data_IF_877787697220
#
_entry.id   IF_877787697220
#
_cell.length_a   1.000
_cell.length_b   1.000
_cell.length_c   1.000
_cell.angle_alpha   90.00
_cell.angle_beta   90.00
_cell.angle_gamma   90.00
#
_symmetry.space_group_name_H-M   'P 1'
#
loop_
_entity.id
_entity.type
_entity.pdbx_description
1 polymer ?
#
# COMPACT_ATOMS: atom_id res chain seq x y z
N UNK A 1 -5.56 6.27 -13.71
CA UNK A 1 -5.37 7.24 -12.55
C UNK A 1 -6.46 8.44 -13.36
N UNK A 2 -7.17 9.91 -13.05
CA UNK A 2 -7.18 10.94 -13.71
C UNK A 2 -6.13 11.85 -13.51
N UNK A 3 -6.41 12.38 -14.86
CA UNK A 3 -5.19 13.52 -14.55
C UNK A 3 -5.40 14.60 -13.52
N UNK A 4 -6.55 15.04 -12.96
CA UNK A 4 -7.44 15.85 -12.07
C UNK A 4 -6.84 15.59 -10.84
N UNK A 5 -6.84 13.82 -10.31
CA UNK A 5 -6.41 12.86 -9.32
C UNK A 5 -5.02 13.16 -8.93
N UNK A 6 -3.58 13.16 -10.39
CA UNK A 6 -2.95 13.10 -10.18
C UNK A 6 -1.83 14.57 -9.93
N UNK A 7 -2.95 15.61 -10.65
CA UNK A 7 -2.47 16.84 -10.18
C UNK A 7 -2.79 17.30 -8.87
N UNK A 8 -3.85 16.80 -8.44
CA UNK A 8 -4.14 17.00 -6.94
C UNK A 8 -3.18 16.24 -5.75
N UNK A 9 -2.60 15.22 -6.28
CA UNK A 9 -1.79 14.11 -5.27
C UNK A 9 -0.28 14.97 -5.53
N UNK A 10 0.29 15.52 -6.17
CA UNK A 10 1.45 16.39 -7.22
C UNK A 10 1.09 17.80 -6.35
N UNK A 11 0.15 18.39 -6.16
CA UNK A 11 -0.35 19.69 -5.21
C UNK A 11 -0.15 19.18 -3.46
N UNK A 12 -0.52 17.77 -3.53
CA UNK A 12 -0.76 17.73 -2.10
C UNK A 12 1.06 17.63 -1.23
N UNK A 13 1.91 16.58 -2.15
CA UNK A 13 3.09 16.63 -2.15
C UNK A 13 3.94 18.21 -1.83
N UNK A 14 3.45 19.14 -3.08
CA UNK A 14 4.25 20.11 -2.79
C UNK A 14 4.37 21.02 -1.86
N UNK A 15 3.06 21.22 -1.08
CA UNK A 15 2.39 22.00 -0.04
C UNK A 15 3.18 21.36 1.37
N UNK A 16 3.34 20.17 1.36
CA UNK A 16 3.80 19.30 2.27
C UNK A 16 5.12 19.64 2.35
N UNK A 17 5.64 19.57 1.13
CA UNK A 17 7.52 19.82 0.80
C UNK A 17 7.97 21.15 0.68
N UNK A 18 6.79 21.85 0.91
CA UNK A 18 7.15 23.47 0.74
C UNK A 18 8.17 24.18 1.15
N UNK A 19 8.50 23.76 1.63
CA UNK A 19 10.73 24.33 2.48
C UNK A 19 11.77 23.62 1.98
N UNK A 20 11.16 22.65 1.34
CA UNK A 20 12.48 21.88 0.72
C UNK A 20 12.40 22.63 -0.96
N UNK A 21 11.09 22.36 -1.57
CA UNK A 21 10.87 22.70 -2.81
C UNK A 21 11.55 24.78 -2.96
N UNK A 22 10.90 25.04 -1.83
CA UNK A 22 11.93 26.69 -1.61
C UNK A 22 13.42 26.71 -1.48
N UNK A 23 14.00 25.51 -0.87
CA UNK A 23 15.71 25.68 -1.07
C UNK A 23 16.42 24.88 -2.74
N UNK A 24 15.15 24.26 -3.29
CA UNK A 24 15.21 24.54 -4.74
C UNK A 24 15.02 25.28 -5.63
N UNK A 25 14.78 26.21 -5.33
CA UNK A 25 14.38 27.27 -5.72
C UNK A 25 13.00 27.22 -6.96
N UNK A 26 12.09 26.59 -6.42
CA UNK A 26 10.92 25.51 -6.92
C UNK A 26 9.30 26.58 -6.22
N UNK A 27 8.74 26.88 -6.95
CA UNK A 27 7.03 26.95 -6.03
C UNK A 27 6.11 25.91 -6.37
N UNK A 28 5.28 25.86 -5.42
CA UNK A 28 4.26 24.34 -5.99
C UNK A 28 3.84 24.62 -7.06
N UNK A 29 3.79 25.36 -7.87
CA UNK A 29 3.02 25.67 -9.46
C UNK A 29 4.25 25.08 -10.24
N UNK A 30 4.97 25.81 -10.17
CA UNK A 30 6.39 25.05 -10.66
C UNK A 30 6.52 23.60 -10.92
N UNK A 31 6.58 22.86 -9.79
CA UNK A 31 6.69 21.91 -9.28
C UNK A 31 5.75 20.55 -9.91
N UNK A 32 4.34 21.35 -9.87
CA UNK A 32 3.80 20.69 -10.12
C UNK A 32 3.00 20.67 -11.84
N UNK A 33 3.52 21.89 -12.37
CA UNK A 33 3.33 21.70 -14.00
C UNK A 33 4.64 20.83 -14.32
N UNK A 34 5.81 20.79 -14.10
CA UNK A 34 6.53 20.19 -14.40
C UNK A 34 6.89 18.46 -14.39
N UNK A 35 5.81 18.17 -12.69
CA UNK A 35 5.46 16.83 -12.39
C UNK A 35 4.44 16.12 -13.36
N UNK A 36 3.36 16.62 -14.04
CA UNK A 36 2.20 16.73 -14.75
C UNK A 36 2.80 16.61 -16.36
N UNK A 37 4.04 17.21 -16.81
CA UNK A 37 4.71 17.29 -17.73
C UNK A 37 5.20 15.64 -18.03
N UNK A 38 6.50 15.69 -16.60
CA UNK A 38 7.00 14.28 -16.49
C UNK A 38 6.02 13.08 -16.66
N UNK A 39 5.13 13.21 -16.22
CA UNK A 39 4.17 11.83 -16.04
C UNK A 39 3.58 11.57 -17.49
N UNK A 40 3.58 12.72 -18.09
CA UNK A 40 2.99 12.42 -19.74
C UNK A 40 4.70 11.92 -20.38
N UNK A 41 5.46 11.60 -20.27
CA UNK A 41 6.62 10.64 -21.03
C UNK A 41 6.31 9.40 -20.76
N UNK A 42 7.05 8.94 -21.27
CA UNK A 42 6.92 7.29 -21.72
C UNK A 42 7.50 7.29 -19.83
N UNK A 43 8.70 7.16 -20.00
CA UNK A 43 9.42 7.21 -18.25
C UNK A 43 8.31 7.35 -17.34
N UNK A 44 7.97 8.45 -17.00
CA UNK A 44 7.25 9.07 -16.04
C UNK A 44 5.63 8.49 -15.84
N UNK A 45 5.38 7.33 -17.02
CA UNK A 45 4.25 7.01 -17.36
C UNK A 45 4.82 5.58 -16.64
N UNK A 46 6.03 4.82 -17.17
CA UNK A 46 5.82 3.81 -16.47
C UNK A 46 6.70 3.68 -15.16
N UNK A 47 6.92 4.42 -14.34
CA UNK A 47 7.76 4.98 -13.19
C UNK A 47 6.45 4.96 -12.08
N UNK A 48 5.23 5.55 -12.88
CA UNK A 48 3.72 5.86 -11.99
C UNK A 48 2.73 4.80 -12.02
N UNK A 49 3.09 3.61 -13.11
CA UNK A 49 2.69 2.33 -13.12
C UNK A 49 3.67 1.53 -12.58
N UNK A 50 4.36 1.15 -12.49
CA UNK A 50 5.57 0.53 -11.53
C UNK A 50 5.09 1.23 -9.75
N UNK A 51 4.82 1.97 -9.48
CA UNK A 51 4.58 2.98 -8.32
C UNK A 51 2.92 1.81 -7.63
N UNK A 52 2.37 2.21 -8.88
CA UNK A 52 0.88 1.56 -8.62
C UNK A 52 0.72 0.23 -8.37
N UNK A 53 1.41 -0.63 -8.93
CA UNK A 53 1.49 -1.98 -9.07
C UNK A 53 2.46 -2.60 -7.79
N UNK A 54 3.57 -1.99 -7.40
CA UNK A 54 3.77 -2.03 -5.93
C UNK A 54 2.95 -1.81 -4.74
N UNK A 55 2.15 -0.79 -4.65
CA UNK A 55 1.41 -0.51 -3.65
C UNK A 55 0.24 -1.50 -3.60
N UNK A 56 -0.31 -2.31 -4.98
CA UNK A 56 -1.55 -3.04 -5.16
C UNK A 56 -0.97 -4.01 -4.45
N UNK A 57 0.84 -4.80 -4.99
CA UNK A 57 1.26 -5.64 -4.03
C UNK A 57 1.37 -5.76 -2.74
N UNK A 58 1.80 -4.60 -2.17
CA UNK A 58 2.06 -4.38 -0.46
C UNK A 58 0.72 -4.61 -0.55
N UNK A 59 -0.53 -3.95 -0.16
CA UNK A 59 -1.86 -4.36 -0.22
C UNK A 59 -2.37 -5.67 -0.18
N UNK A 60 -2.17 -6.69 -0.96
CA UNK A 60 -1.96 -8.12 -1.30
C UNK A 60 -1.45 -8.85 -0.55
N UNK A 61 0.33 -8.21 -0.14
CA UNK A 61 0.75 -8.97 1.44
C UNK A 61 0.20 -8.55 2.95
N UNK A 62 -0.95 -7.24 2.96
CA UNK A 62 -1.22 -7.32 4.12
C UNK A 62 -2.55 -7.83 3.99
N UNK A 63 -3.18 -7.94 2.99
CA UNK A 63 -4.46 -9.40 2.81
C UNK A 63 -4.15 -10.90 3.37
N UNK A 64 -2.85 -11.23 2.69
CA UNK A 64 -2.65 -12.50 2.93
C UNK A 64 -2.31 -12.87 4.90
N UNK A 65 -1.43 -11.82 4.98
CA UNK A 65 -0.70 -11.83 6.26
C UNK A 65 -2.49 -12.11 7.22
N UNK A 66 -3.14 -10.79 7.06
CA UNK A 66 -4.73 -11.10 7.97
C UNK A 66 -5.02 -12.61 7.58
N UNK A 67 -5.27 -13.23 6.34
CA UNK A 67 -5.72 -14.25 6.05
C UNK A 67 -5.19 -15.50 7.15
N UNK A 68 -3.73 -15.44 7.09
CA UNK A 68 -2.28 -16.24 8.14
C UNK A 68 -2.97 -16.57 9.36
N UNK A 69 -3.38 -15.20 10.27
CA UNK A 69 -3.29 -14.93 11.23
C UNK A 69 -4.87 -15.79 11.82
N UNK A 70 -5.80 -15.35 11.09
CA UNK A 70 -6.99 -16.10 10.93
C UNK A 70 -6.98 -17.45 10.79
N UNK A 71 -6.76 -18.39 9.67
CA UNK A 71 -6.07 -19.92 9.32
C UNK A 71 -5.25 -20.02 10.95
N UNK A 72 -4.55 -19.11 11.62
CA UNK A 72 -3.85 -20.16 12.52
C UNK A 72 -4.72 -20.03 13.98
N UNK A 73 -5.47 -19.09 14.00
CA UNK A 73 -6.89 -19.02 14.96
C UNK A 73 -7.59 -20.09 15.00
N UNK A 74 -8.01 -20.58 13.86
CA UNK A 74 -8.68 -21.85 13.01
C UNK A 74 -7.96 -23.08 13.67
N UNK A 75 -7.02 -23.32 13.08
CA UNK A 75 -5.68 -24.27 13.17
C UNK A 75 -5.41 -24.73 15.12
N UNK A 76 -5.67 -23.30 15.70
CA UNK A 76 -5.57 -23.33 17.62
C UNK A 76 -6.73 -24.08 17.68
N UNK A 77 -7.86 -23.62 17.35
CA UNK A 77 -8.92 -24.18 17.73
C UNK A 77 -9.41 -25.82 17.63
N UNK A 78 -8.95 -26.54 16.35
CA UNK A 78 -8.93 -27.49 16.42
C UNK A 78 -7.91 -28.55 17.31
N UNK A 79 -6.62 -27.89 17.45
CA UNK A 79 -5.78 -28.44 18.33
C UNK A 79 -6.76 -28.46 19.40
N UNK A 80 -7.23 -27.76 19.94
CA UNK A 80 -7.92 -27.58 21.28
C UNK A 80 -8.94 -28.40 21.20
N UNK A 81 -9.56 -28.46 20.30
CA UNK A 81 -10.95 -29.65 20.08
C UNK A 81 -10.48 -31.30 20.25
N UNK A 82 -9.28 -31.32 19.73
CA UNK A 82 -8.54 -32.59 19.20
C UNK A 82 -7.76 -33.32 20.59
N UNK A 83 -7.54 -32.55 21.58
CA UNK A 83 -6.70 -32.64 23.00
C UNK A 83 -8.17 -33.13 23.90
N UNK A 84 -9.18 -31.87 23.77
CA UNK A 84 -10.41 -32.51 24.43
C UNK A 84 -10.88 -34.22 24.03
N UNK A 85 -11.09 -34.08 22.51
CA UNK A 85 -12.02 -35.72 22.30
C UNK A 85 -10.60 -37.03 22.99
N UNK A 86 -9.69 -36.71 22.96
CA UNK A 86 -8.27 -37.47 23.28
C UNK A 86 -8.83 -37.30 25.05
N UNK A 87 -8.74 -36.87 25.58
CA UNK A 87 -9.16 -36.60 27.41
C UNK A 87 -10.65 -37.18 27.47
N UNK A 88 -11.32 -37.59 26.65
CA UNK A 88 -12.72 -38.12 26.68
C UNK A 88 -12.48 -39.27 26.21
N UNK A 89 -11.68 -39.94 25.62
CA UNK A 89 -11.58 -41.74 24.47
C UNK A 89 -10.76 -42.26 25.69
N UNK A 90 -10.14 -41.31 26.45
CA UNK A 90 -9.44 -42.21 27.87
C UNK A 90 -9.99 -42.68 29.20
N UNK A 91 -11.36 -41.80 29.35
CA UNK A 91 -11.58 -41.86 29.80
C UNK A 91 -13.08 -43.21 30.50
N UNK A 92 -12.96 -43.36 28.96
CA UNK A 92 -13.79 -44.90 29.36
C UNK A 92 -12.61 -45.75 28.99
#
# INVERSE_FOLDING_TARGET
MSDQNLEKRFRQYAEKEKETLKKHGKTTDSFVKEAMEWSRSVEGKLELDKFILSTEILHIEEEIEALRKRREKKQKAISEIEDELKKHNNKE
#
